data_IF_878382136038
#
_entry.id   IF_878382136038
#
_cell.length_a   1.000
_cell.length_b   1.000
_cell.length_c   1.000
_cell.angle_alpha   90.00
_cell.angle_beta   90.00
_cell.angle_gamma   90.00
#
_symmetry.space_group_name_H-M   'P 1'
#
loop_
_entity.id
_entity.type
_entity.pdbx_description
1 polymer ?
#
# COMPACT_ATOMS: atom_id res chain seq x y z
N UNK A 1 12.10 12.72 -1.97
CA UNK A 1 12.31 12.91 -0.96
C UNK A 1 12.99 11.85 -0.18
N UNK A 2 14.26 12.83 0.35
CA UNK A 2 15.43 11.86 1.41
C UNK A 2 14.96 11.40 2.34
N UNK A 3 14.84 10.53 3.24
CA UNK A 3 14.65 10.00 4.57
C UNK A 3 15.61 11.31 5.48
N UNK A 4 14.79 11.41 6.44
CA UNK A 4 15.62 11.92 7.55
C UNK A 4 16.50 10.91 8.48
N UNK A 5 16.11 10.10 8.61
CA UNK A 5 16.22 8.73 9.77
C UNK A 5 16.34 7.61 9.48
N UNK A 6 17.02 6.20 9.44
CA UNK A 6 16.46 5.11 9.19
C UNK A 6 16.55 4.28 10.62
N UNK A 7 15.95 3.69 11.24
CA UNK A 7 15.74 2.89 11.99
C UNK A 7 15.83 1.52 11.32
N UNK A 8 16.48 0.89 12.25
CA UNK A 8 16.72 -1.12 12.29
C UNK A 8 16.62 -1.58 13.79
N UNK A 9 16.07 -2.97 13.03
CA UNK A 9 15.86 -4.12 14.21
C UNK A 9 16.49 -5.26 13.49
N UNK A 10 16.95 -6.11 14.45
CA UNK A 10 16.69 -7.86 14.05
C UNK A 10 16.29 -8.62 15.14
N UNK A 11 15.02 -9.32 14.38
CA UNK A 11 14.06 -10.09 14.55
C UNK A 11 14.03 -11.32 14.48
N UNK A 12 14.33 -12.43 14.74
CA UNK A 12 13.55 -13.64 14.63
C UNK A 12 11.90 -13.64 13.83
N UNK A 13 11.13 -13.25 14.71
CA UNK A 13 9.85 -13.21 14.18
C UNK A 13 9.67 -11.76 14.60
N UNK A 14 8.76 -10.70 13.80
CA UNK A 14 8.30 -9.80 13.67
C UNK A 14 6.96 -9.98 14.73
N UNK A 15 6.85 -8.85 15.14
CA UNK A 15 5.69 -8.41 16.55
C UNK A 15 4.42 -8.59 16.31
N UNK A 16 3.53 -9.31 16.39
CA UNK A 16 2.18 -9.44 15.62
C UNK A 16 1.27 -8.29 15.52
N UNK A 17 1.80 -7.52 16.91
CA UNK A 17 0.76 -6.30 17.47
C UNK A 17 1.84 -4.96 16.29
N UNK A 18 3.06 -5.17 16.53
CA UNK A 18 3.52 -3.64 15.97
C UNK A 18 4.77 -3.76 14.53
N UNK A 19 4.93 -4.89 14.07
CA UNK A 19 6.04 -5.63 14.01
C UNK A 19 7.55 -5.23 14.01
N UNK A 20 7.82 -4.17 14.84
CA UNK A 20 8.85 -3.83 15.69
C UNK A 20 8.57 -4.15 17.21
N UNK A 21 9.64 -4.39 18.43
CA UNK A 21 9.70 -4.33 19.30
C UNK A 21 9.36 -3.51 19.99
N UNK A 22 8.65 -3.24 21.71
CA UNK A 22 8.07 -1.91 22.38
C UNK A 22 9.18 -0.78 22.71
N UNK A 23 10.73 -1.74 22.73
CA UNK A 23 11.88 -0.45 22.88
C UNK A 23 11.92 0.15 21.81
N UNK A 24 12.39 -0.51 20.32
CA UNK A 24 12.59 -0.19 19.18
C UNK A 24 10.96 0.85 19.00
N UNK A 25 9.73 0.48 18.97
CA UNK A 25 8.38 1.57 18.90
C UNK A 25 8.82 2.88 19.55
N UNK A 26 9.00 2.54 20.90
CA UNK A 26 9.11 3.99 21.66
C UNK A 26 9.96 4.75 20.94
N UNK A 27 11.59 3.98 20.74
CA UNK A 27 12.12 4.86 19.76
C UNK A 27 12.07 5.76 18.59
N UNK A 28 11.29 5.08 17.85
CA UNK A 28 10.60 5.91 16.58
C UNK A 28 9.85 6.79 17.10
N UNK A 29 8.78 6.79 18.30
CA UNK A 29 7.98 7.28 18.39
C UNK A 29 8.44 8.89 19.05
N UNK A 30 9.77 8.74 19.80
CA UNK A 30 10.52 10.01 20.58
C UNK A 30 11.11 10.79 18.97
N UNK A 31 11.43 10.05 18.50
CA UNK A 31 12.41 10.83 17.43
C UNK A 31 11.28 11.26 15.88
N UNK A 32 10.22 10.83 16.36
CA UNK A 32 8.78 11.07 14.92
C UNK A 32 8.37 12.54 15.88
N UNK A 33 8.65 12.53 17.50
CA UNK A 33 7.90 13.57 18.17
C UNK A 33 8.78 15.10 18.44
N UNK A 34 9.87 14.58 18.49
CA UNK A 34 11.18 15.54 18.45
C UNK A 34 11.48 16.19 17.14
N UNK A 35 11.10 15.77 16.00
CA UNK A 35 11.48 15.73 14.68
C UNK A 35 10.58 16.35 14.29
N UNK A 36 9.26 16.21 14.49
CA UNK A 36 7.70 16.51 13.85
C UNK A 36 7.61 15.72 12.27
N UNK A 37 7.78 14.74 12.43
CA UNK A 37 8.12 13.75 11.22
C UNK A 37 6.39 13.24 10.90
N UNK A 38 5.93 13.78 9.81
CA UNK A 38 4.29 13.60 9.18
C UNK A 38 4.27 12.00 9.19
N UNK A 39 5.30 11.59 8.38
CA UNK A 39 5.30 10.00 7.66
C UNK A 39 6.46 9.10 8.40
N UNK A 40 6.41 7.74 8.65
CA UNK A 40 7.17 6.92 9.29
C UNK A 40 7.01 5.73 7.56
N UNK A 41 7.74 5.47 7.20
CA UNK A 41 7.75 4.15 6.39
C UNK A 41 8.45 3.23 6.56
N UNK A 42 7.51 1.82 6.55
CA UNK A 42 7.98 0.61 6.99
C UNK A 42 8.45 -0.01 5.18
N UNK A 43 9.77 -0.82 5.56
CA UNK A 43 10.06 -1.32 4.09
C UNK A 43 9.20 -3.06 4.54
N UNK A 44 8.67 -3.35 4.92
CA UNK A 44 7.92 -4.81 4.77
C UNK A 44 6.52 -4.31 4.60
N UNK A 45 5.39 -5.35 4.37
CA UNK A 45 3.96 -5.28 4.35
C UNK A 45 3.72 -5.18 5.93
N UNK A 46 2.53 -4.43 5.96
CA UNK A 46 2.03 -4.43 7.82
C UNK A 46 0.23 -4.69 7.56
N UNK A 47 0.33 -5.25 8.02
CA UNK A 47 -1.19 -5.88 8.47
C UNK A 47 -1.60 -4.81 8.85
N UNK A 48 -3.50 -5.33 8.62
CA UNK A 48 -4.48 -3.96 9.09
C UNK A 48 -4.48 -3.75 10.72
N UNK A 49 -4.06 -4.57 11.42
CA UNK A 49 -3.95 -4.26 12.91
C UNK A 49 -2.97 -3.68 13.17
N UNK A 50 -1.55 -3.87 12.70
CA UNK A 50 0.01 -3.71 12.88
C UNK A 50 -0.23 -1.95 12.22
N UNK A 51 -0.64 -1.88 11.52
CA UNK A 51 -0.45 -0.47 11.08
C UNK A 51 -1.45 0.51 12.11
N UNK A 52 -2.61 0.32 12.43
CA UNK A 52 -3.38 0.44 13.27
C UNK A 52 -3.04 1.00 14.88
N UNK A 53 -2.24 -0.10 15.56
CA UNK A 53 -1.36 -0.18 16.66
C UNK A 53 -0.09 0.70 16.48
N UNK A 54 0.43 0.85 15.10
CA UNK A 54 1.45 1.66 15.24
C UNK A 54 1.06 3.25 15.30
N UNK A 55 0.27 3.51 14.28
CA UNK A 55 -0.53 4.91 14.46
C UNK A 55 -0.83 5.61 15.43
N UNK A 56 -1.65 4.08 16.28
CA UNK A 56 -2.07 5.04 17.98
C UNK A 56 -0.50 5.39 18.68
N UNK A 57 -0.11 4.92 18.75
CA UNK A 57 1.64 4.99 19.33
C UNK A 57 2.54 5.90 18.76
N UNK A 58 2.63 6.39 17.57
CA UNK A 58 3.90 6.90 17.27
C UNK A 58 2.91 8.53 17.04
N UNK A 59 1.68 8.52 16.33
CA UNK A 59 0.60 9.77 16.26
C UNK A 59 1.18 9.90 14.98
N UNK A 60 1.18 9.39 13.49
CA UNK A 60 1.87 9.61 12.60
C UNK A 60 1.10 9.17 11.87
N UNK A 61 1.42 9.65 10.19
CA UNK A 61 1.04 8.52 9.29
C UNK A 61 2.08 7.52 8.91
N UNK A 62 1.52 6.23 8.87
CA UNK A 62 2.42 4.91 8.60
C UNK A 62 2.26 4.82 7.25
N UNK A 63 3.34 4.22 5.84
CA UNK A 63 3.12 3.90 5.31
C UNK A 63 3.84 2.01 4.87
N UNK A 64 3.64 1.31 4.31
CA UNK A 64 4.39 0.21 4.13
C UNK A 64 4.59 0.18 2.91
N UNK A 65 5.56 -1.14 2.51
CA UNK A 65 6.06 -1.20 1.32
C UNK A 65 4.92 -1.68 0.19
N UNK A 66 4.06 -2.14 0.81
CA UNK A 66 3.06 -2.11 -0.14
C UNK A 66 2.48 -0.99 -1.19
N UNK A 67 1.84 -0.35 -0.01
CA UNK A 67 1.31 0.58 -0.21
C UNK A 67 2.52 2.33 -1.08
N UNK A 68 3.64 1.74 -0.40
CA UNK A 68 4.53 2.45 -1.32
C UNK A 68 4.85 2.14 -2.52
N UNK A 69 4.59 0.79 -2.96
CA UNK A 69 5.20 0.15 -4.24
C UNK A 69 3.35 0.76 -5.02
N UNK A 70 2.25 0.88 -4.37
CA UNK A 70 1.15 1.11 -5.20
C UNK A 70 1.55 2.56 -5.75
N UNK A 71 1.86 3.49 -4.87
CA UNK A 71 1.95 4.93 -5.29
C UNK A 71 2.91 4.94 -6.43
N UNK A 72 3.94 4.36 -6.32
CA UNK A 72 4.98 4.03 -7.39
C UNK A 72 4.09 3.68 -8.44
N UNK A 73 3.66 2.55 -8.60
CA UNK A 73 3.05 2.31 -9.96
C UNK A 73 1.60 3.25 -10.45
N UNK A 74 1.14 3.95 -9.33
CA UNK A 74 0.25 4.83 -9.41
C UNK A 74 0.38 5.99 -10.57
N UNK A 75 1.71 6.40 -9.94
CA UNK A 75 2.49 7.87 -10.78
C UNK A 75 3.24 7.08 -12.22
N UNK A 76 3.84 5.92 -12.14
CA UNK A 76 3.42 5.48 -13.67
C UNK A 76 3.39 5.10 -14.46
N UNK A 77 2.34 4.93 -14.15
CA UNK A 77 0.98 4.41 -15.07
C UNK A 77 0.74 5.50 -16.19
N UNK A 78 0.74 4.94 -17.53
CA UNK A 78 0.58 5.53 -18.48
C UNK A 78 -0.45 5.24 -19.21
N UNK A 79 -0.63 4.02 -19.36
CA UNK A 79 -1.89 3.43 -20.11
C UNK A 79 -3.27 3.26 -19.26
N UNK A 80 -4.36 3.25 -19.98
CA UNK A 80 -5.71 3.29 -18.94
C UNK A 80 -5.69 2.24 -18.76
N UNK A 81 -5.29 0.78 -19.05
CA UNK A 81 -4.86 -0.77 -18.80
C UNK A 81 -4.53 -0.73 -17.28
N UNK A 82 -2.94 -0.18 -17.05
CA UNK A 82 -2.26 0.21 -16.58
C UNK A 82 -2.97 0.85 -15.23
N UNK A 83 -3.55 2.08 -15.63
CA UNK A 83 -3.98 2.68 -14.94
C UNK A 83 -5.47 2.20 -13.94
N UNK A 84 -5.98 1.46 -14.70
CA UNK A 84 -7.43 0.37 -14.07
C UNK A 84 -6.67 -0.40 -13.35
N UNK A 85 -5.56 -1.36 -13.52
CA UNK A 85 -5.11 -2.30 -12.54
C UNK A 85 -4.94 -2.18 -11.60
N UNK A 86 -3.53 -0.75 -11.34
CA UNK A 86 -2.96 0.14 -9.98
C UNK A 86 -4.23 0.25 -9.57
N UNK A 87 -5.20 0.86 -9.57
CA UNK A 87 -6.44 1.51 -9.22
C UNK A 87 -7.16 0.19 -8.77
N UNK A 88 -7.83 -0.94 -9.23
CA UNK A 88 -7.93 -2.12 -8.45
C UNK A 88 -6.72 -2.54 -7.40
N UNK A 89 -5.49 -2.74 -6.98
CA UNK A 89 -4.89 -3.15 -6.19
C UNK A 89 -5.08 -1.97 -5.73
N UNK A 90 -5.07 -1.13 -5.44
CA UNK A 90 -5.18 0.05 -4.73
C UNK A 90 -6.51 -0.33 -3.73
N UNK A 91 -7.89 -0.02 -4.21
CA UNK A 91 -9.24 -0.51 -3.88
C UNK A 91 -9.12 -1.71 -2.96
N UNK A 92 -8.14 -2.66 -3.68
CA UNK A 92 -8.35 -4.30 -3.02
C UNK A 92 -7.62 -4.10 -1.65
N UNK A 93 -6.07 -2.99 -1.42
CA UNK A 93 -5.35 -3.45 -0.33
C UNK A 93 -6.14 -2.44 1.20
N UNK A 94 -6.60 -1.33 0.48
CA UNK A 94 -7.50 -0.24 1.17
C UNK A 94 -9.25 -1.02 1.72
N UNK A 95 -9.68 -2.21 1.21
CA UNK A 95 -10.91 -2.16 1.59
C UNK A 95 -10.34 -3.11 2.85
N UNK A 96 -9.76 -3.52 2.82
CA UNK A 96 -9.69 -4.74 4.43
C UNK A 96 -9.19 -3.87 5.60
N UNK A 97 -8.53 -2.31 5.48
CA UNK A 97 -7.91 -1.15 5.55
C UNK A 97 -8.70 0.11 6.38
N UNK A 98 -9.74 0.00 5.55
CA UNK A 98 -11.29 0.78 5.74
C UNK A 98 -11.89 0.94 7.45
N UNK A 99 -11.86 -0.04 7.76
CA UNK A 99 -12.12 -0.17 9.57
C UNK A 99 -11.65 0.34 10.12
N UNK A 100 -10.10 0.23 9.79
CA UNK A 100 -9.08 1.28 11.05
C UNK A 100 -9.73 2.57 10.65
N UNK A 101 -9.47 3.00 9.87
CA UNK A 101 -9.46 4.19 9.53
C UNK A 101 -10.90 4.92 10.50
N UNK A 102 -12.19 4.29 9.49
CA UNK A 102 -13.19 4.79 9.76
C UNK A 102 -13.20 5.17 11.46
N UNK A 103 -12.62 4.33 12.41
CA UNK A 103 -12.66 4.68 13.80
C UNK A 103 -12.46 5.92 14.50
N UNK A 104 -11.25 6.06 13.45
CA UNK A 104 -10.48 7.81 13.73
C UNK A 104 -11.29 8.93 13.23
N UNK A 105 -12.49 8.70 12.49
CA UNK A 105 -13.24 9.57 12.07
C UNK A 105 -14.62 9.84 12.71
N UNK A 106 -15.02 8.51 13.15
CA UNK A 106 -16.31 8.80 14.08
C UNK A 106 -15.66 9.55 15.11
N UNK A 107 -14.65 9.46 16.04
CA UNK A 107 -14.16 9.93 16.85
C UNK A 107 -13.95 11.40 17.34
N UNK A 108 -13.52 12.15 15.91
CA UNK A 108 -13.34 13.20 15.47
C UNK A 108 -14.35 14.03 15.23
N UNK A 109 -15.55 13.08 15.07
CA UNK A 109 -17.27 13.84 14.87
C UNK A 109 -18.10 13.73 15.63
N UNK A 110 -17.76 13.40 16.85
CA UNK A 110 -18.27 13.23 18.04
C UNK A 110 -18.88 12.05 18.33
N UNK A 111 -18.64 11.17 19.50
CA UNK A 111 -19.54 10.25 19.57
C UNK A 111 -20.70 9.77 19.93
N UNK A 112 -21.64 10.37 19.50
CA UNK A 112 -22.84 10.70 19.58
C UNK A 112 -24.21 9.91 18.86
N UNK A 113 -24.05 8.42 18.87
CA UNK A 113 -24.93 7.35 18.35
C UNK A 113 -25.90 7.44 17.27
N UNK A 114 -25.25 7.19 16.30
CA UNK A 114 -25.86 6.66 14.75
C UNK A 114 -26.28 5.01 14.79
N UNK A 115 -26.72 4.75 15.88
CA UNK A 115 -27.68 3.45 16.04
C UNK A 115 -29.13 3.96 15.49
N UNK A 116 -28.89 3.99 14.11
CA UNK A 116 -30.35 3.63 13.55
C UNK A 116 -30.18 2.50 12.60
N UNK A 117 -31.73 1.39 12.78
CA UNK A 117 -31.51 0.08 12.04
C UNK A 117 -31.45 0.37 10.99
N UNK A 118 -30.04 -0.34 9.55
CA UNK A 118 -30.76 -0.09 8.53
C UNK A 118 -29.44 -0.64 7.64
N UNK A 119 -28.32 0.62 7.75
CA UNK A 119 -26.70 0.29 7.17
C UNK A 119 -25.65 0.94 8.02
N UNK A 120 -24.72 0.35 8.43
CA UNK A 120 -23.49 1.77 8.53
C UNK A 120 -22.37 1.88 7.84
N UNK A 121 -22.13 3.69 7.89
CA UNK A 121 -21.95 4.46 7.17
C UNK A 121 -20.38 3.62 6.66
N UNK A 122 -19.96 2.85 7.30
CA UNK A 122 -18.57 2.02 7.02
C UNK A 122 -19.36 0.66 5.99
N UNK A 123 -20.37 0.08 6.05
CA UNK A 123 -20.73 -0.84 5.20
C UNK A 123 -21.09 0.09 4.15
N UNK A 124 -21.76 1.18 4.07
CA UNK A 124 -21.92 1.59 2.54
C UNK A 124 -20.56 2.16 1.99
N UNK A 125 -19.59 2.23 2.89
CA UNK A 125 -18.16 2.51 2.06
C UNK A 125 -17.72 1.41 1.39
N UNK A 126 -17.32 0.30 2.63
CA UNK A 126 -17.56 -1.00 1.54
C UNK A 126 -18.35 -1.47 0.50
N UNK A 127 -19.35 -1.42 0.63
CA UNK A 127 -20.22 -1.24 -0.39
C UNK A 127 -19.63 -0.70 -1.74
N UNK A 128 -19.31 0.16 -1.53
CA UNK A 128 -18.95 1.32 -3.04
C UNK A 128 -17.75 0.71 -3.05
N UNK A 129 -16.51 0.34 -2.26
CA UNK A 129 -15.04 -0.22 -2.69
C UNK A 129 -15.24 -1.33 -3.60
N UNK A 130 -16.07 -2.41 -3.00
CA UNK A 130 -16.36 -3.45 -3.65
C UNK A 130 -17.25 -3.36 -5.19
N UNK A 131 -18.29 -2.67 -5.65
CA UNK A 131 -18.88 -2.28 -6.81
C UNK A 131 -17.85 -1.65 -7.32
N UNK A 132 -17.24 -0.69 -6.90
CA UNK A 132 -15.64 -0.44 -8.11
C UNK A 132 -14.45 -1.47 -8.11
N UNK A 133 -14.31 -2.10 -7.20
CA UNK A 133 -13.75 -3.41 -8.06
C UNK A 133 -14.63 -4.18 -8.37
N UNK A 134 -15.15 -4.74 -8.64
CA UNK A 134 -16.48 -5.32 -9.83
C UNK A 134 -16.12 -4.54 -10.97
N UNK A 135 -16.66 -3.33 -11.19
CA UNK A 135 -16.68 -2.79 -12.24
C UNK A 135 -15.06 -2.67 -12.97
N UNK A 136 -13.89 -2.33 -12.18
CA UNK A 136 -12.33 -2.64 -12.74
C UNK A 136 -12.41 -3.80 -13.18
N UNK A 137 -12.51 -4.83 -12.76
CA UNK A 137 -12.77 -6.15 -13.13
C UNK A 137 -12.89 -6.40 -14.05
N UNK A 138 -14.73 -6.05 -14.76
CA UNK A 138 -15.11 -6.28 -15.91
C UNK A 138 -14.01 -5.30 -16.90
N UNK A 139 -13.96 -4.08 -16.85
CA UNK A 139 -13.25 -3.24 -17.43
C UNK A 139 -12.03 -3.86 -18.03
N UNK A 140 -11.22 -4.60 -17.22
CA UNK A 140 -9.96 -5.55 -17.22
C UNK A 140 -10.06 -6.58 -18.13
N UNK A 141 -11.16 -7.32 -18.27
CA UNK A 141 -11.17 -8.16 -18.66
C UNK A 141 -11.49 -8.03 -20.47
N UNK A 142 -12.60 -6.54 -20.81
CA UNK A 142 -12.45 -6.05 -22.29
C UNK A 142 -11.32 -5.45 -22.63
N UNK A 143 -10.30 -4.87 -21.84
CA UNK A 143 -9.32 -4.38 -22.29
C UNK A 143 -8.70 -5.79 -22.74
N UNK A 144 -8.23 -6.86 -21.90
CA UNK A 144 -8.06 -7.96 -22.54
C UNK A 144 -7.76 -8.51 -24.02
N UNK A 145 -9.68 -8.67 -23.64
CA UNK A 145 -10.07 -9.36 -25.04
C UNK A 145 -9.45 -8.95 -26.24
N UNK A 146 -9.70 -6.99 -26.04
CA UNK A 146 -9.64 -6.41 -27.48
C UNK A 146 -8.26 -6.47 -27.46
N UNK A 147 -7.02 -6.15 -26.59
CA UNK A 147 -5.82 -6.47 -27.17
C UNK A 147 -5.20 -7.69 -27.73
N UNK A 148 -5.86 -9.41 -27.22
CA UNK A 148 -6.03 -10.43 -27.58
C UNK A 148 -6.26 -10.40 -29.17
N UNK A 149 -7.34 -9.89 -29.26
CA UNK A 149 -8.08 -9.77 -30.84
C UNK A 149 -7.06 -9.11 -31.67
N UNK A 150 -6.43 -7.76 -31.42
CA UNK A 150 -5.29 -6.91 -32.51
C UNK A 150 -3.83 -7.69 -31.93
N UNK A 151 -3.45 -8.54 -31.36
CA UNK A 151 -2.45 -9.58 -31.22
C UNK A 151 -2.92 -10.68 -32.44
N UNK A 152 -3.77 -11.18 -32.51
CA UNK A 152 -3.93 -11.85 -33.51
C UNK A 152 -4.20 -11.86 -35.05
N UNK A 153 -4.39 -9.97 -35.23
CA UNK A 153 -4.73 -9.47 -36.63
C UNK A 153 -2.70 -9.13 -36.91
N UNK A 154 -2.02 -9.31 -36.13
CA UNK A 154 -0.50 -9.04 -36.32
C UNK A 154 0.28 -9.86 -36.49
N UNK A 155 -0.49 -11.37 -36.79
CA UNK A 155 0.84 -12.35 -37.34
C UNK A 155 1.42 -12.25 -38.82
N UNK A 156 2.78 -11.52 -38.35
CA UNK A 156 4.02 -11.78 -39.22
C UNK A 156 4.72 -10.67 -38.86
N UNK A 157 5.19 -10.13 -37.62
CA UNK A 157 6.28 -9.30 -37.02
C UNK A 157 7.09 -10.15 -36.14
N UNK A 158 8.37 -10.47 -36.10
CA UNK A 158 9.14 -11.39 -35.24
C UNK A 158 9.08 -10.74 -34.21
N UNK A 159 9.17 -11.06 -33.12
CA UNK A 159 9.34 -10.49 -31.69
C UNK A 159 10.31 -11.06 -30.37
N UNK A 160 11.77 -9.88 -30.38
CA UNK A 160 12.12 -10.24 -29.77
C UNK A 160 11.65 -9.46 -28.03
N UNK A 161 12.29 -10.37 -27.26
CA UNK A 161 12.20 -9.47 -25.97
C UNK A 161 13.43 -9.74 -25.14
N UNK A 162 13.50 -8.30 -24.97
CA UNK A 162 14.92 -8.20 -23.79
C UNK A 162 14.49 -8.88 -22.56
N UNK A 163 14.77 -9.41 -21.79
CA UNK A 163 15.06 -9.59 -20.23
C UNK A 163 16.38 -9.33 -19.65
N UNK A 164 16.62 -7.95 -18.96
CA UNK A 164 17.62 -7.66 -18.07
C UNK A 164 17.62 -7.49 -16.84
N UNK A 165 18.20 -8.43 -15.74
CA UNK A 165 18.18 -8.42 -14.39
C UNK A 165 19.63 -7.60 -14.50
N UNK A 166 19.02 -6.72 -13.18
CA UNK A 166 19.80 -5.41 -12.94
C UNK A 166 21.13 -5.80 -12.54
N UNK A 167 22.17 -5.83 -12.59
CA UNK A 167 23.31 -6.84 -11.61
C UNK A 167 23.85 -5.41 -11.11
N UNK A 168 23.35 -4.95 -9.78
CA UNK A 168 24.13 -4.37 -9.18
C UNK A 168 25.90 -4.58 -8.78
N UNK A 169 26.61 -3.92 -9.67
CA UNK A 169 28.10 -3.85 -9.72
C UNK A 169 28.86 -2.95 -8.21
N UNK A 170 28.67 -4.16 -7.66
CA UNK A 170 29.89 -4.11 -6.52
C UNK A 170 30.46 -5.22 -6.29
N UNK A 171 32.08 -5.02 -6.80
CA UNK A 171 32.81 -5.81 -6.26
C UNK A 171 34.09 -4.51 -6.41
N UNK A 172 34.61 -4.39 -4.34
CA UNK A 172 35.56 -4.10 -4.12
C UNK A 172 36.68 -4.96 -4.67
N UNK A 173 37.27 -5.02 -5.54
CA UNK A 173 38.62 -5.89 -5.01
C UNK A 173 39.97 -5.30 -4.68
N UNK A 174 39.95 -5.16 -3.34
CA UNK A 174 41.36 -5.04 -2.67
C UNK A 174 41.85 -5.98 -2.93
N UNK A 175 42.84 -6.01 -3.44
CA UNK A 175 44.46 -7.16 -3.32
C UNK A 175 45.79 -6.83 -3.94
N UNK A 176 46.37 -6.46 -2.88
CA UNK A 176 48.03 -6.13 -2.70
C UNK A 176 48.50 -4.94 -3.11
#
# INVERSE_FOLDING_TARGET
AEPVHKFVQHLEVPNPKTFVGKGKLNEIENFVKENKIDLVIFDDELSPSQIRNIEKVINSRILDRTNLILDIFARRAKTAHAKAQVELAQYQYLLPRLTGMWTHLERQKGGIGLRGPGETEIETDRRIIRDKIARLKEQMVKIEKQKSIQRKNRGKLIRVALVGVEKNKDHHKNTY
#
